data_IF_714924420723
#
_entry.id   IF_714924420723
#
_cell.length_a   1.000
_cell.length_b   1.000
_cell.length_c   1.000
_cell.angle_alpha   90.00
_cell.angle_beta   90.00
_cell.angle_gamma   90.00
#
_symmetry.space_group_name_H-M   'P 1'
#
loop_
_entity.id
_entity.type
_entity.pdbx_description
1 polymer ?
#
# COMPACT_ATOMS: atom_id res chain seq x y z
N UNK A 1 4.35 -27.60 17.50
CA UNK A 1 2.75 -27.54 17.12
C UNK A 1 2.83 -26.37 16.41
N UNK A 2 1.97 -26.08 14.53
CA UNK A 2 1.43 -25.17 14.00
C UNK A 2 -0.16 -25.61 14.69
N UNK A 3 -0.74 -24.26 15.43
CA UNK A 3 -2.47 -24.24 15.24
C UNK A 3 -2.83 -24.72 14.78
N UNK A 4 -4.12 -25.18 14.62
CA UNK A 4 -4.79 -25.37 13.42
C UNK A 4 -5.35 -24.04 13.38
N UNK A 5 -4.80 -23.35 12.47
CA UNK A 5 -5.66 -21.88 12.03
C UNK A 5 -7.40 -22.53 11.28
N UNK A 6 -8.65 -22.48 11.74
CA UNK A 6 -9.55 -22.23 10.96
C UNK A 6 -10.00 -21.17 10.28
N UNK A 7 -9.90 -21.66 9.04
CA UNK A 7 -10.31 -20.75 7.68
C UNK A 7 -11.52 -20.56 7.55
N UNK A 8 -12.51 -19.31 7.34
CA UNK A 8 -13.19 -19.26 7.37
C UNK A 8 -13.73 -19.09 5.95
N UNK A 9 -14.32 -19.86 5.50
CA UNK A 9 -14.57 -19.79 3.47
C UNK A 9 -16.15 -19.20 3.79
N UNK A 10 -16.11 -17.49 3.54
CA UNK A 10 -17.13 -17.20 3.40
C UNK A 10 -17.98 -16.70 1.89
N UNK A 11 -18.86 -16.90 1.15
CA UNK A 11 -19.47 -17.28 -0.17
C UNK A 11 -20.35 -16.02 -0.27
N UNK A 12 -20.65 -15.19 0.55
CA UNK A 12 -21.74 -13.98 1.04
C UNK A 12 -21.09 -12.67 -0.02
N UNK A 13 -21.68 -12.21 -0.81
CA UNK A 13 -21.03 -10.90 -1.90
C UNK A 13 -20.97 -9.76 -0.64
N UNK A 14 -21.81 -9.80 0.39
CA UNK A 14 -21.65 -9.01 1.18
C UNK A 14 -20.63 -8.45 2.26
N UNK A 15 -19.94 -9.98 2.63
CA UNK A 15 -18.71 -10.11 3.15
C UNK A 15 -17.72 -9.06 2.80
N UNK A 16 -17.24 -9.21 1.63
CA UNK A 16 -16.23 -8.02 0.89
C UNK A 16 -16.44 -6.42 1.27
N UNK A 17 -17.76 -6.12 1.41
CA UNK A 17 -18.04 -4.97 1.95
C UNK A 17 -18.25 -4.67 3.48
N UNK A 18 -17.77 -5.40 4.42
CA UNK A 18 -17.56 -5.74 5.60
C UNK A 18 -15.82 -5.36 5.81
N UNK A 19 -15.19 -5.43 4.63
CA UNK A 19 -13.62 -5.14 5.15
C UNK A 19 -13.09 -4.59 4.18
N UNK A 20 -13.87 -3.47 3.52
CA UNK A 20 -13.13 -2.51 3.06
C UNK A 20 -12.75 -2.81 1.63
N UNK A 21 -12.73 -4.08 1.15
CA UNK A 21 -12.62 -4.43 0.38
C UNK A 21 -11.93 -3.74 -1.06
N UNK A 22 -12.88 -2.83 -1.70
CA UNK A 22 -12.67 -1.53 -2.47
C UNK A 22 -12.34 -0.93 -2.42
N UNK A 23 -11.93 -0.30 -1.26
CA UNK A 23 -10.63 0.69 -0.90
C UNK A 23 -9.63 -0.13 -1.43
N UNK A 24 -9.21 -1.50 -0.82
CA UNK A 24 -8.31 -2.25 -0.82
C UNK A 24 -7.71 -2.37 -2.52
N UNK A 25 -8.78 -2.49 -3.43
CA UNK A 25 -8.79 -2.73 -4.59
C UNK A 25 -8.08 -1.67 -5.72
N UNK A 26 -9.05 -0.53 -5.48
CA UNK A 26 -8.69 0.86 -5.63
C UNK A 26 -7.27 1.60 -5.46
N UNK A 27 -6.74 1.25 -4.37
CA UNK A 27 -5.29 1.58 -3.70
C UNK A 27 -4.26 0.02 -4.81
N UNK A 28 -4.96 -1.06 -4.62
CA UNK A 28 -3.89 -1.48 -5.67
C UNK A 28 -4.07 -1.30 -7.03
N UNK A 29 -4.91 -0.96 -7.60
CA UNK A 29 -5.04 -0.63 -9.01
C UNK A 29 -4.45 0.76 -9.47
N UNK A 30 -4.47 1.85 -8.73
CA UNK A 30 -4.13 3.24 -8.79
C UNK A 30 -2.83 3.49 -8.47
N UNK A 31 -2.79 2.52 -7.45
CA UNK A 31 -1.27 3.16 -6.67
C UNK A 31 -1.03 4.28 -5.88
N UNK A 32 -2.48 4.93 -5.90
CA UNK A 32 -2.99 6.11 -5.16
C UNK A 32 -3.32 6.08 -3.59
N UNK A 33 -2.65 6.41 -2.33
CA UNK A 33 -3.73 6.85 -1.12
C UNK A 33 -3.91 7.96 -0.69
N UNK A 34 -4.95 8.25 -0.94
CA UNK A 34 -4.50 9.79 0.18
C UNK A 34 -4.73 9.46 1.88
N UNK A 35 -4.17 10.55 2.09
CA UNK A 35 -4.00 10.98 3.12
C UNK A 35 -4.54 12.76 3.58
N UNK A 36 -4.52 12.87 4.67
CA UNK A 36 -4.93 14.71 4.95
C UNK A 36 -3.35 15.30 4.67
N UNK A 37 -3.93 16.34 3.53
CA UNK A 37 -3.57 17.23 2.71
C UNK A 37 -3.05 17.03 1.90
N UNK A 38 -2.77 15.62 1.43
CA UNK A 38 -1.83 14.90 0.45
C UNK A 38 -1.74 13.40 -0.03
N UNK A 39 -1.46 12.90 -0.86
CA UNK A 39 -1.08 11.97 -0.92
C UNK A 39 0.12 11.01 -1.19
N UNK A 40 0.12 9.48 -1.15
CA UNK A 40 0.73 8.94 -1.39
C UNK A 40 1.00 8.07 -2.76
N UNK A 41 1.53 8.26 -3.37
CA UNK A 41 1.73 7.54 -4.74
C UNK A 41 2.72 6.25 -4.37
N UNK A 42 2.03 4.99 -5.27
CA UNK A 42 2.94 3.64 -5.16
C UNK A 42 3.71 3.26 -6.81
N UNK A 43 4.50 3.32 -7.16
CA UNK A 43 4.71 3.24 -8.49
C UNK A 43 5.82 2.27 -8.48
N UNK A 44 5.45 1.09 -9.53
CA UNK A 44 6.05 -0.28 -10.08
C UNK A 44 7.07 -0.04 -10.82
N UNK A 45 8.44 -0.09 -10.57
CA UNK A 45 9.58 -0.35 -11.68
C UNK A 45 10.24 -1.46 -12.12
N UNK A 46 10.76 -1.70 -12.92
CA UNK A 46 11.58 -3.26 -13.04
C UNK A 46 12.74 -3.39 -11.70
N UNK A 47 13.17 -2.21 -11.06
CA UNK A 47 14.54 -2.34 -9.97
C UNK A 47 13.75 -2.48 -8.55
N UNK A 48 12.81 -1.75 -8.68
CA UNK A 48 12.29 -2.03 -7.39
C UNK A 48 10.82 -0.66 -7.38
N UNK A 49 9.84 -0.67 -6.36
CA UNK A 49 8.99 -0.33 -6.14
C UNK A 49 8.96 0.94 -5.28
N UNK A 50 8.80 2.38 -6.01
CA UNK A 50 8.77 3.85 -5.53
C UNK A 50 7.66 4.35 -4.83
N UNK A 51 8.10 5.09 -3.69
CA UNK A 51 7.10 5.61 -2.76
C UNK A 51 7.41 7.02 -2.76
N UNK A 52 6.26 7.74 -3.57
CA UNK A 52 6.21 9.56 -3.69
C UNK A 52 5.31 9.96 -2.77
N UNK A 53 5.35 11.25 -1.86
CA UNK A 53 4.76 12.26 -1.41
C UNK A 53 4.21 12.94 -1.79
N UNK A 54 2.96 13.67 -1.89
CA UNK A 54 2.43 14.82 -2.79
C UNK A 54 1.84 15.42 -1.81
N UNK A 55 1.53 16.49 -1.77
CA UNK A 55 0.68 17.27 -0.67
C UNK A 55 1.07 18.75 -0.48
N UNK A 56 -0.32 19.73 0.08
CA UNK A 56 0.03 20.55 0.05
C UNK A 56 -0.16 20.67 1.73
N UNK A 57 0.32 22.09 2.17
CA UNK A 57 0.81 22.53 3.62
C UNK A 57 2.06 22.20 4.30
N UNK A 58 2.23 21.86 5.33
CA UNK A 58 3.30 21.39 6.71
C UNK A 58 3.83 19.94 5.81
N UNK A 59 5.07 20.28 5.10
CA UNK A 59 5.67 18.70 4.70
C UNK A 59 6.33 18.31 6.19
N UNK A 60 6.70 18.64 6.80
CA UNK A 60 6.58 17.67 7.92
C UNK A 60 5.60 17.28 8.50
N UNK A 61 4.79 17.20 8.76
CA UNK A 61 3.33 16.59 9.36
C UNK A 61 2.82 15.81 8.17
N UNK A 62 2.73 16.02 6.68
CA UNK A 62 2.88 14.71 5.51
C UNK A 62 3.80 13.90 5.66
N UNK A 63 5.00 14.16 5.77
CA UNK A 63 5.91 12.55 6.05
C UNK A 63 6.01 12.30 7.19
N UNK A 64 5.42 12.82 8.46
CA UNK A 64 5.13 11.91 9.62
C UNK A 64 4.07 11.26 9.63
N UNK A 65 2.66 11.60 8.80
CA UNK A 65 1.83 10.78 8.22
C UNK A 65 1.99 9.82 7.65
N UNK A 66 2.86 9.93 6.57
CA UNK A 66 3.48 9.15 5.70
C UNK A 66 4.29 8.05 6.03
N UNK A 67 5.37 8.59 6.63
CA UNK A 67 6.22 7.73 8.25
C UNK A 67 5.20 6.11 8.32
N UNK A 68 4.19 6.93 8.77
CA UNK A 68 3.27 5.93 9.66
C UNK A 68 2.60 4.98 8.61
N UNK A 69 1.98 5.30 7.57
CA UNK A 69 1.10 4.64 6.51
C UNK A 69 1.67 3.91 6.02
N UNK A 70 3.23 4.03 5.14
CA UNK A 70 4.00 3.56 4.01
C UNK A 70 4.23 2.06 4.93
N UNK A 71 4.69 1.78 5.38
CA UNK A 71 4.85 -0.05 6.42
C UNK A 71 3.32 -0.27 6.67
N UNK A 72 2.32 0.12 6.67
CA UNK A 72 0.81 -0.13 6.88
C UNK A 72 0.71 -0.74 5.40
N UNK A 73 0.70 0.37 4.21
CA UNK A 73 0.47 -0.06 3.32
C UNK A 73 1.56 -1.13 2.43
N UNK A 74 2.75 -1.39 2.81
CA UNK A 74 3.54 -2.31 2.25
C UNK A 74 3.55 -3.67 2.62
N UNK A 75 2.81 -3.89 3.82
CA UNK A 75 2.10 -4.73 4.69
C UNK A 75 0.80 -5.71 3.55
N UNK A 76 -0.26 -4.35 3.75
CA UNK A 76 -1.53 -4.51 3.44
C UNK A 76 -1.54 -5.14 1.92
N UNK A 77 -0.59 -4.77 0.88
CA UNK A 77 -0.54 -4.89 -0.41
C UNK A 77 0.47 -6.26 -0.74
N UNK A 78 0.88 -6.79 0.29
CA UNK A 78 2.27 -7.60 0.11
C UNK A 78 2.81 -7.32 -0.76
N UNK A 79 3.74 -5.91 -0.75
CA UNK A 79 4.60 -5.07 -1.08
C UNK A 79 6.26 -5.54 -0.60
N UNK A 80 7.02 -6.72 -1.52
CA UNK A 80 8.35 -6.70 -1.51
C UNK A 80 9.39 -6.55 -1.81
N UNK A 81 10.22 -7.03 -1.57
CA UNK A 81 11.77 -6.37 -2.07
C UNK A 81 12.47 -5.24 -2.06
N UNK A 82 12.32 -4.55 -3.10
CA UNK A 82 13.28 -3.47 -2.80
C UNK A 82 12.38 -2.55 -2.77
N UNK A 83 12.07 -1.13 -1.81
CA UNK A 83 11.43 -0.39 -1.88
C UNK A 83 11.88 1.37 -1.99
N UNK A 84 11.91 2.21 -2.58
CA UNK A 84 12.54 3.42 -2.16
C UNK A 84 11.22 4.65 -1.96
N UNK A 85 11.45 5.43 -0.60
CA UNK A 85 10.74 6.34 -0.45
C UNK A 85 11.38 7.82 -0.81
N UNK A 86 10.57 8.48 -1.15
CA UNK A 86 10.83 10.14 -1.32
C UNK A 86 10.04 10.99 -0.48
N UNK A 87 10.50 11.16 0.15
CA UNK A 87 9.94 12.42 1.57
C UNK A 87 9.94 13.60 0.85
N UNK A 88 8.82 14.11 0.76
CA UNK A 88 8.54 15.78 0.85
C UNK A 88 10.69 16.30 1.57
N UNK A 89 11.15 17.19 1.19
CA UNK A 89 12.22 17.99 1.43
C UNK A 89 11.73 18.42 3.45
N UNK A 90 13.07 18.01 3.77
CA UNK A 90 12.52 18.54 5.79
C UNK A 90 13.68 19.93 5.98
N UNK A 91 13.74 20.84 6.36
CA UNK A 91 14.19 21.95 6.56
C UNK A 91 15.70 21.73 7.18
N UNK A 92 15.94 20.81 8.09
CA UNK A 92 16.90 20.65 8.90
C UNK A 92 16.92 19.02 9.44
N UNK A 93 17.93 18.88 10.15
CA UNK A 93 18.72 17.70 10.34
C UNK A 93 17.33 17.10 11.60
N UNK A 94 17.61 17.66 12.43
CA UNK A 94 16.32 17.39 13.49
C UNK A 94 14.98 16.66 12.72
N UNK A 95 14.41 17.59 12.06
CA UNK A 95 13.31 17.47 11.52
C UNK A 95 13.37 15.56 11.16
N UNK A 96 14.50 15.31 10.19
CA UNK A 96 14.36 14.89 9.58
C UNK A 96 15.13 13.02 10.29
N UNK A 97 15.16 13.43 11.50
CA UNK A 97 15.55 12.65 12.61
C UNK A 97 14.20 12.06 13.09
N UNK A 98 13.17 13.23 13.44
CA UNK A 98 11.83 12.57 13.58
C UNK A 98 11.16 11.99 12.84
N UNK A 99 11.33 12.39 11.76
CA UNK A 99 10.81 11.58 10.61
C UNK A 99 11.27 9.92 10.45
N UNK A 100 12.49 9.48 10.37
CA UNK A 100 12.99 8.80 10.32
C UNK A 100 12.82 7.93 11.81
N UNK A 101 12.23 8.57 13.31
CA UNK A 101 12.16 7.64 14.04
C UNK A 101 10.58 6.88 13.99
N UNK A 102 9.71 7.75 13.60
CA UNK A 102 8.38 7.46 12.86
C UNK A 102 8.29 6.53 12.47
N UNK A 103 9.08 6.32 11.07
CA UNK A 103 9.57 5.72 9.80
C UNK A 103 9.68 4.01 10.49
N UNK A 104 10.96 4.16 11.47
CA UNK A 104 12.01 3.08 12.34
C UNK A 104 10.84 2.25 13.12
N UNK A 105 9.54 3.54 14.17
CA UNK A 105 8.74 2.60 15.06
C UNK A 105 7.61 1.44 14.02
N UNK A 106 7.06 2.29 13.24
CA UNK A 106 6.10 1.48 12.22
C UNK A 106 6.51 0.60 11.57
N UNK A 107 7.75 0.80 10.80
CA UNK A 107 8.27 -0.33 10.51
C UNK A 107 8.17 -1.78 10.80
N UNK A 108 8.67 -1.61 12.86
CA UNK A 108 8.58 -2.94 13.05
C UNK A 108 7.30 -4.22 13.02
N UNK A 109 6.36 -3.35 12.60
CA UNK A 109 5.06 -4.47 12.44
C UNK A 109 5.07 -4.99 10.79
N UNK A 110 6.35 -4.76 9.75
CA UNK A 110 6.77 -5.50 8.65
C UNK A 110 6.98 -6.79 8.65
N UNK A 111 6.98 -7.22 9.96
CA UNK A 111 8.48 -8.66 9.56
C UNK A 111 9.78 -8.56 9.31
N UNK A 112 10.45 -9.28 9.16
CA UNK A 112 11.84 -9.10 8.86
C UNK A 112 12.47 -8.53 7.20
N UNK A 113 13.08 -7.28 7.82
CA UNK A 113 13.51 -6.12 7.13
C UNK A 113 14.82 -5.37 7.28
N UNK A 114 15.23 -4.83 5.87
CA UNK A 114 16.12 -3.82 6.24
C UNK A 114 15.85 -2.40 6.08
N UNK A 115 16.25 -1.62 6.51
CA UNK A 115 16.09 -0.48 5.77
C UNK A 115 17.51 0.87 6.11
N UNK A 116 17.14 1.40 5.31
CA UNK A 116 18.72 2.93 5.65
C UNK A 116 17.81 3.57 6.38
N UNK A 117 18.46 4.59 7.16
CA UNK A 117 17.68 5.59 7.49
C UNK A 117 18.23 7.20 6.11
N UNK A 118 16.58 7.67 6.63
CA UNK A 118 16.69 8.92 5.92
C UNK A 118 17.78 9.71 5.27
N UNK A 119 17.83 9.72 4.20
CA UNK A 119 19.32 10.26 4.22
C UNK A 119 19.29 12.02 3.69
N UNK A 120 19.98 12.85 3.12
CA UNK A 120 20.03 14.20 3.26
C UNK A 120 19.02 14.90 1.81
N UNK A 121 18.42 14.16 1.19
CA UNK A 121 18.16 14.22 -0.21
C UNK A 121 16.43 14.05 0.24
N UNK A 122 15.90 13.36 1.48
CA UNK A 122 14.79 12.79 2.00
C UNK A 122 14.63 11.00 1.49
N UNK A 123 15.51 10.90 0.58
CA UNK A 123 15.11 9.20 0.28
C UNK A 123 15.48 8.44 1.79
N UNK A 124 14.68 7.38 1.53
CA UNK A 124 14.78 5.96 1.94
C UNK A 124 14.64 4.81 1.55
N UNK A 125 15.38 3.70 1.96
CA UNK A 125 15.16 2.09 1.28
C UNK A 125 15.34 1.40 2.48
N UNK A 126 13.90 0.90 2.10
CA UNK A 126 13.38 -0.68 2.61
C UNK A 126 14.01 -1.63 1.91
N UNK A 127 13.93 -2.78 2.67
CA UNK A 127 14.32 -4.31 1.57
C UNK A 127 13.34 -5.29 2.39
N UNK A 128 12.59 -6.19 2.06
CA UNK A 128 11.81 -6.98 2.75
C UNK A 128 11.72 -8.49 1.40
N UNK A 129 11.61 -9.81 2.17
CA UNK A 129 11.65 -10.67 1.79
C UNK A 129 10.33 -10.72 0.75
N UNK A 130 10.19 -11.62 -0.48
CA UNK A 130 9.16 -11.57 -1.41
C UNK A 130 8.84 -12.83 -2.00
N UNK A 131 8.10 -13.52 -1.21
CA UNK A 131 8.06 -15.05 -1.43
C UNK A 131 6.69 -15.23 -2.09
N UNK A 132 5.87 -14.01 -2.95
CA UNK A 132 4.95 -14.02 -4.23
C UNK A 132 5.16 -12.57 -4.64
N UNK A 133 4.26 -12.55 -5.74
CA UNK A 133 3.71 -10.82 -6.27
C UNK A 133 2.99 -10.39 -5.01
N UNK A 134 3.02 -9.15 -5.08
CA UNK A 134 2.55 -8.60 -4.82
C UNK A 134 0.40 -8.32 -4.79
N UNK A 135 -0.21 -7.32 -3.91
CA UNK A 135 -1.94 -7.92 -4.46
C UNK A 135 -1.67 -6.76 -5.48
N UNK A 136 -0.97 -5.35 -5.83
CA UNK A 136 -1.05 -5.00 -7.33
C UNK A 136 -0.48 -5.67 -8.42
N UNK A 137 0.59 -6.55 -8.45
CA UNK A 137 0.53 -7.33 -9.04
C UNK A 137 0.00 -8.90 -9.78
N UNK A 138 -0.93 -9.20 -8.47
CA UNK A 138 -1.88 -9.96 -9.25
C UNK A 138 -3.09 -9.31 -10.35
N UNK A 139 -3.47 -8.03 -9.19
CA UNK A 139 -4.98 -7.94 -9.91
C UNK A 139 -4.21 -6.67 -11.02
N UNK A 140 -3.18 -6.33 -11.53
CA UNK A 140 -2.27 -5.53 -12.50
C UNK A 140 -1.89 -6.51 -13.43
N UNK A 141 -1.39 -7.38 -13.49
CA UNK A 141 -0.15 -8.44 -13.86
C UNK A 141 1.46 -7.67 -14.00
N UNK A 142 1.77 -7.99 -15.26
CA UNK A 142 3.11 -7.32 -15.02
C UNK A 142 2.94 -5.82 -16.25
N UNK A 143 1.56 -5.24 -16.50
CA UNK A 143 1.67 -3.99 -16.79
C UNK A 143 1.02 -2.98 -15.51
N UNK A 144 1.74 -2.54 -15.74
CA UNK A 144 1.61 -1.23 -14.39
C UNK A 144 0.10 -0.45 -14.68
N UNK A 145 -0.89 -0.45 -13.63
CA UNK A 145 -1.61 -0.01 -13.68
C UNK A 145 -3.17 -0.63 -14.85
N UNK A 146 -3.08 -1.18 -15.26
CA UNK A 146 -3.92 -1.96 -15.78
C UNK A 146 -4.83 -3.43 -15.11
N UNK A 147 -6.35 -3.45 -14.77
CA UNK A 147 -6.02 -4.58 -14.48
C UNK A 147 -6.18 -5.86 -15.46
N UNK A 148 -5.66 -6.92 -15.18
CA UNK A 148 -5.38 -7.67 -16.24
C UNK A 148 -6.81 -8.34 -16.40
N UNK A 149 -6.68 -9.23 -17.97
CA UNK A 149 -8.42 -9.43 -18.06
C UNK A 149 -9.51 -10.42 -17.23
N UNK A 150 -8.51 -11.22 -16.64
CA UNK A 150 -9.02 -11.93 -15.21
C UNK A 150 -9.62 -11.26 -14.43
N UNK A 151 -9.10 -10.04 -13.96
CA UNK A 151 -8.98 -9.59 -12.31
C UNK A 151 -10.01 -8.07 -13.56
N UNK A 152 -10.45 -7.90 -14.50
CA UNK A 152 -11.50 -7.06 -15.04
C UNK A 152 -12.66 -7.74 -15.07
N UNK A 153 -12.45 -9.28 -15.60
CA UNK A 153 -13.68 -10.33 -15.63
C UNK A 153 -14.63 -10.40 -14.10
N UNK A 154 -13.46 -10.72 -13.14
CA UNK A 154 -14.29 -10.75 -11.64
C UNK A 154 -14.80 -9.48 -11.21
N UNK A 155 -14.13 -8.61 -11.62
CA UNK A 155 -14.84 -6.89 -11.75
C UNK A 155 -16.91 -7.02 -12.06
N UNK A 156 -16.25 -7.14 -12.68
CA UNK A 156 -17.37 -7.45 -13.99
C UNK A 156 -19.13 -8.08 -13.88
N UNK A 157 -18.31 -9.42 -13.14
CA UNK A 157 -19.06 -10.63 -12.51
C UNK A 157 -19.64 -9.87 -10.94
N UNK A 158 -18.42 -8.88 -10.46
CA UNK A 158 -19.07 -8.61 -8.82
C UNK A 158 -20.06 -7.71 -9.33
N UNK A 159 -20.05 -6.49 -9.61
CA UNK A 159 -20.75 -5.53 -10.20
C UNK A 159 -22.21 -6.09 -10.89
N UNK A 160 -22.35 -6.88 -11.69
CA UNK A 160 -23.61 -8.11 -12.27
C UNK A 160 -24.42 -8.59 -11.06
N UNK A 161 -23.74 -8.92 -10.11
CA UNK A 161 -24.03 -9.47 -8.84
C UNK A 161 -24.61 -8.87 -7.83
N UNK A 162 -24.02 -7.33 -7.80
CA UNK A 162 -24.73 -5.93 -7.09
C UNK A 162 -25.67 -5.76 -7.50
N UNK A 163 -25.96 -5.48 -9.10
CA UNK A 163 -27.19 -4.94 -9.53
C UNK A 163 -28.34 -5.81 -9.52
N UNK A 164 -28.10 -7.14 -9.68
CA UNK A 164 -29.10 -7.87 -9.26
C UNK A 164 -30.07 -7.63 -7.92
N UNK A 165 -28.98 -7.58 -7.10
CA UNK A 165 -29.57 -7.43 -5.78
C UNK A 165 -30.50 -6.25 -5.09
N UNK A 166 -29.99 -5.39 -6.52
CA UNK A 166 -31.04 -3.93 -5.76
C UNK A 166 -32.41 -3.97 -6.11
N UNK A 167 -32.71 -5.09 -7.02
CA UNK A 167 -34.14 -4.52 -7.96
C UNK A 167 -34.86 -5.66 -7.68
N UNK A 168 -35.09 -5.82 -6.30
CA UNK A 168 -36.46 -6.60 -5.63
C UNK A 168 -36.38 -6.21 -4.27
N UNK A 169 -37.15 -5.27 -4.24
CA UNK A 169 -37.78 -4.45 -3.18
C UNK A 169 -39.20 -3.70 -3.44
#
# INVERSE_FOLDING_TARGET
>A
MLGDTEIAVTIEPSAFDAVDFDELEQIAVSGEYAIENGQISIERTRAMTMIDIDGSGDPVALNLVAANEIPRLLRLLDIGGQVGIDFLAMPDRSTRLSVDAALAEACKALGPHERTAINGFGFAQIVRPRPGPSIPEVLCGTTPWRLSLESRAIALLREAAHSKGHGQR
#
